data_IF_295421276464
#
_entry.id   IF_295421276464
#
_cell.length_a   1.000
_cell.length_b   1.000
_cell.length_c   1.000
_cell.angle_alpha   90.00
_cell.angle_beta   90.00
_cell.angle_gamma   90.00
#
_symmetry.space_group_name_H-M   'P 1'
#
loop_
_entity.id
_entity.type
_entity.pdbx_description
1 polymer ?
#
# COMPACT_ATOMS: atom_id res chain seq x y z
N UNK A 1 -5.21 -21.48 -7.99
CA UNK A 1 -4.13 -21.59 -7.58
C UNK A 1 -3.38 -20.27 -7.20
N UNK A 2 -3.36 -19.85 -5.70
CA UNK A 2 -3.28 -18.44 -5.60
C UNK A 2 -1.91 -17.99 -5.85
N UNK A 3 -1.46 -16.74 -7.05
CA UNK A 3 -0.39 -16.41 -7.26
C UNK A 3 0.29 -15.05 -6.08
N UNK A 4 -1.01 -15.15 -4.86
CA UNK A 4 0.21 -14.25 -3.74
C UNK A 4 -0.84 -13.13 -3.27
N UNK A 5 -0.71 -12.49 -2.28
CA UNK A 5 -1.25 -11.36 -1.61
C UNK A 5 -0.65 -10.40 -1.52
N UNK A 6 -0.41 -8.69 -1.86
CA UNK A 6 -0.13 -7.53 -1.36
C UNK A 6 -0.93 -7.27 -0.59
N UNK A 7 -0.72 -6.74 1.06
CA UNK A 7 -1.38 -6.13 2.13
C UNK A 7 -0.66 -4.55 1.95
N UNK A 8 -1.47 -3.99 2.60
CA UNK A 8 -0.93 -2.24 3.24
C UNK A 8 -1.38 -2.22 4.44
N UNK A 9 -0.70 -2.29 5.74
CA UNK A 9 -1.47 -2.33 7.24
C UNK A 9 -0.93 -0.83 7.60
N UNK A 10 -1.97 -0.33 8.61
CA UNK A 10 -1.73 0.77 9.34
C UNK A 10 -1.05 0.12 11.13
N UNK A 11 -0.22 0.19 11.76
CA UNK A 11 -0.11 -0.01 13.04
C UNK A 11 0.14 1.33 13.93
N UNK A 12 -1.06 1.23 15.01
CA UNK A 12 -0.99 2.06 16.26
C UNK A 12 -0.13 1.19 17.39
N UNK A 13 0.75 1.05 17.99
CA UNK A 13 0.82 0.64 19.08
C UNK A 13 0.57 -0.86 18.73
N UNK A 14 -0.30 -1.76 19.52
CA UNK A 14 -1.22 -3.01 19.34
C UNK A 14 -1.77 -3.16 18.23
N UNK A 15 -2.44 -1.53 17.99
CA UNK A 15 -3.62 -2.05 17.03
C UNK A 15 -2.91 -2.08 15.65
N UNK A 16 -3.70 -3.35 14.78
CA UNK A 16 -3.26 -3.35 13.79
C UNK A 16 -4.15 -3.58 12.33
N UNK A 17 -4.34 -2.98 11.70
CA UNK A 17 -5.28 -2.40 10.83
C UNK A 17 -5.42 -2.59 9.27
N UNK A 18 -6.17 -3.21 8.69
CA UNK A 18 -5.92 -3.58 6.88
C UNK A 18 -6.21 -2.70 5.97
N UNK A 19 -5.81 -1.35 5.58
CA UNK A 19 -6.14 -0.38 4.92
C UNK A 19 -6.60 -0.77 3.61
N UNK A 20 -5.29 -2.02 2.71
CA UNK A 20 -5.29 -2.16 1.38
C UNK A 20 -4.77 -3.60 1.12
N UNK A 21 -5.91 -4.66 0.42
CA UNK A 21 -5.39 -5.59 0.06
C UNK A 21 -6.06 -6.22 -1.21
N UNK A 22 -4.54 -6.48 -2.41
CA UNK A 22 -4.78 -7.24 -3.82
C UNK A 22 -4.26 -8.38 -3.57
N UNK A 23 -5.11 -9.16 -4.29
CA UNK A 23 -5.09 -10.99 -4.32
C UNK A 23 -4.92 -11.35 -5.79
N UNK A 24 -4.12 -12.35 -6.39
CA UNK A 24 -3.91 -12.85 -7.82
C UNK A 24 -3.54 -12.48 -8.59
N UNK A 25 -3.47 -12.18 -9.42
CA UNK A 25 -2.79 -11.93 -10.78
C UNK A 25 -2.96 -10.73 -11.28
N UNK A 26 -2.36 -9.43 -11.44
CA UNK A 26 -1.90 -8.23 -12.17
C UNK A 26 -1.91 -7.85 -13.22
N UNK A 27 -0.95 -8.84 -13.95
CA UNK A 27 -0.13 -8.82 -15.38
C UNK A 27 1.24 -8.27 -15.41
N UNK A 28 1.63 -8.13 -16.37
CA UNK A 28 2.99 -7.94 -16.01
C UNK A 28 3.76 -6.86 -16.69
N UNK A 29 2.79 -5.93 -15.91
CA UNK A 29 2.91 -4.53 -15.75
C UNK A 29 3.01 -3.84 -14.72
N UNK A 30 3.64 -2.69 -14.35
CA UNK A 30 3.57 -1.96 -13.43
C UNK A 30 2.27 -1.21 -12.94
N UNK A 31 1.48 -1.28 -12.01
CA UNK A 31 0.25 -0.40 -11.92
C UNK A 31 0.50 0.39 -10.46
N UNK A 32 -0.34 1.50 -10.35
CA UNK A 32 -0.47 1.92 -9.26
C UNK A 32 -1.36 1.39 -7.90
N UNK A 33 -0.96 1.50 -7.06
CA UNK A 33 -1.63 1.39 -5.82
C UNK A 33 -1.36 2.76 -4.92
N UNK A 34 -2.68 2.77 -4.46
CA UNK A 34 -3.10 4.01 -3.58
C UNK A 34 -4.56 3.35 -2.78
N UNK A 35 -3.77 4.50 -1.51
CA UNK A 35 -5.02 3.64 -0.62
C UNK A 35 -4.79 5.25 0.60
N UNK A 36 -5.93 6.07 1.10
CA UNK A 36 -6.11 6.88 1.65
C UNK A 36 -5.76 5.81 3.41
N UNK A 37 -4.75 7.09 4.89
CA UNK A 37 -5.24 6.59 5.71
C UNK A 37 -4.87 7.78 6.77
N UNK A 38 -5.36 7.89 8.07
CA UNK A 38 -5.04 8.38 8.60
C UNK A 38 -4.57 8.22 10.20
N UNK A 39 -4.20 8.69 10.93
CA UNK A 39 -3.50 9.01 12.20
C UNK A 39 -2.87 10.12 13.05
N UNK A 40 -3.19 9.96 14.01
CA UNK A 40 -2.87 11.13 15.40
C UNK A 40 -1.52 10.91 16.20
N UNK A 41 -1.26 9.64 16.09
CA UNK A 41 -0.57 8.85 16.90
C UNK A 41 0.81 8.43 15.95
N UNK A 42 1.93 8.07 16.51
CA UNK A 42 2.97 7.10 16.41
C UNK A 42 2.60 5.88 15.16
N UNK A 43 2.72 5.81 14.11
CA UNK A 43 2.05 4.41 13.84
C UNK A 43 3.45 3.91 12.25
N UNK A 44 3.12 2.65 12.22
CA UNK A 44 3.47 2.03 11.34
C UNK A 44 3.33 1.92 10.24
N UNK A 45 3.61 2.11 8.82
CA UNK A 45 2.86 1.42 7.70
C UNK A 45 3.41 0.28 7.44
N UNK A 46 3.30 -0.92 7.03
CA UNK A 46 3.71 -2.56 6.72
C UNK A 46 3.23 -2.85 5.53
N UNK A 47 4.12 -2.60 4.34
CA UNK A 47 3.14 -3.59 3.52
C UNK A 47 4.08 -4.78 3.21
N UNK A 48 2.95 -5.98 3.49
CA UNK A 48 3.21 -7.68 3.72
C UNK A 48 2.74 -8.10 2.07
N UNK A 49 3.91 -8.78 1.53
CA UNK A 49 4.04 -9.80 0.90
C UNK A 49 3.26 -11.09 1.03
N UNK A 50 2.34 -11.89 0.95
CA UNK A 50 2.26 -13.38 1.23
C UNK A 50 2.05 -14.36 -0.32
N UNK A 51 3.47 -15.03 -0.06
CA UNK A 51 3.27 -15.92 -1.15
C UNK A 51 2.15 -16.90 -1.11
N UNK A 52 1.58 -16.85 -2.41
CA UNK A 52 0.81 -18.15 -2.91
C UNK A 52 1.45 -19.43 -2.39
N UNK A 53 0.24 -20.12 -2.58
CA UNK A 53 0.78 -21.65 -2.21
C UNK A 53 1.83 -21.96 -3.85
N UNK A 54 1.78 -21.69 -4.60
CA UNK A 54 2.61 -22.01 -6.00
C UNK A 54 3.90 -21.45 -5.79
N UNK A 55 4.94 -22.15 -7.00
CA UNK A 55 5.55 -21.53 -7.31
C UNK A 55 6.21 -20.04 -8.59
N UNK A 56 4.30 -19.93 -8.50
CA UNK A 56 4.29 -18.98 -10.04
C UNK A 56 3.99 -17.51 -9.24
N UNK A 57 3.90 -16.64 -9.68
CA UNK A 57 3.68 -15.22 -9.30
C UNK A 57 5.09 -14.56 -8.86
N UNK A 58 5.40 -13.50 -8.55
CA UNK A 58 6.43 -12.62 -7.97
C UNK A 58 5.48 -10.97 -7.58
N UNK A 59 5.66 -10.77 -6.46
CA UNK A 59 5.54 -9.58 -5.65
C UNK A 59 6.47 -8.62 -6.04
N UNK A 60 6.11 -7.07 -6.91
CA UNK A 60 7.33 -5.86 -6.58
C UNK A 60 7.18 -5.23 -7.00
N UNK A 61 7.61 -4.10 -6.31
CA UNK A 61 7.15 -3.22 -5.33
C UNK A 61 7.73 -1.63 -5.98
N UNK A 62 7.71 -0.51 -5.86
CA UNK A 62 8.63 0.51 -6.43
C UNK A 62 7.81 2.25 -5.82
N UNK A 63 8.49 3.23 -6.11
CA UNK A 63 8.31 4.01 -6.00
C UNK A 63 7.22 4.81 -4.71
N UNK A 64 7.79 4.26 -4.04
CA UNK A 64 6.40 4.64 -2.85
C UNK A 64 6.52 6.46 -2.24
N UNK A 65 5.72 6.52 -2.06
CA UNK A 65 5.62 8.31 -1.85
C UNK A 65 3.96 8.12 -1.05
N UNK A 66 4.71 8.95 -0.34
CA UNK A 66 3.43 10.12 0.65
C UNK A 66 3.40 11.62 0.71
N UNK A 67 2.01 11.52 0.16
CA UNK A 67 1.62 12.31 -0.17
C UNK A 67 0.21 13.36 0.64
N UNK A 68 0.27 14.67 1.24
CA UNK A 68 -0.47 15.24 2.43
C UNK A 68 -2.56 15.35 1.26
N UNK A 69 -3.07 14.94 2.22
CA UNK A 69 -4.60 14.99 1.43
C UNK A 69 -4.88 13.62 1.41
N UNK A 70 -6.31 13.61 0.46
CA UNK A 70 -6.95 12.02 0.96
C UNK A 70 -6.56 12.20 -0.81
N UNK A 71 -6.61 9.93 -1.00
CA UNK A 71 -6.82 9.98 -2.78
C UNK A 71 -7.55 8.96 -2.35
N UNK A 72 -8.02 8.53 -3.47
CA UNK A 72 -8.94 7.70 -3.81
C UNK A 72 -8.11 6.04 -3.54
N UNK A 73 -8.63 4.56 -3.42
CA UNK A 73 -8.40 3.66 -3.38
C UNK A 73 -8.30 2.96 -4.90
N UNK A 74 -7.17 2.64 -5.06
CA UNK A 74 -6.98 1.90 -6.52
C UNK A 74 -6.20 0.57 -6.13
N UNK A 75 -6.46 -0.35 -6.98
CA UNK A 75 -7.49 -0.76 -7.47
C UNK A 75 -8.39 -0.56 -7.09
N UNK A 76 -9.85 -0.99 -7.66
CA UNK A 76 -11.35 -0.72 -6.66
C UNK A 76 -11.26 -2.59 -6.05
N UNK A 77 -11.23 -3.23 -6.41
CA UNK A 77 -11.18 -4.45 -5.85
C UNK A 77 -9.70 -4.55 -4.68
N UNK A 78 -9.13 -3.61 -4.13
CA UNK A 78 -8.22 -3.62 -3.34
C UNK A 78 -8.74 -3.18 -1.99
N UNK A 79 -9.94 -2.88 -1.91
CA UNK A 79 -10.31 -2.30 -0.35
C UNK A 79 -10.99 -3.39 0.44
N UNK A 80 -11.19 -3.02 1.97
CA UNK A 80 -10.89 -4.30 2.79
C UNK A 80 -12.88 -4.57 2.26
N UNK A 81 -12.75 -5.71 2.68
CA UNK A 81 -13.96 -6.66 2.64
C UNK A 81 -14.93 -5.58 3.92
N UNK A 82 -14.51 -5.09 4.77
CA UNK A 82 -15.34 -4.16 6.05
C UNK A 82 -15.09 -2.82 5.69
N UNK A 83 -14.76 -2.47 4.74
CA UNK A 83 -15.34 -0.81 4.72
C UNK A 83 -16.10 -0.58 4.90
N UNK A 84 -16.60 -0.25 5.90
CA UNK A 84 -18.26 0.53 5.80
C UNK A 84 -17.45 1.96 5.17
N UNK A 85 -18.81 2.41 4.74
CA UNK A 85 -18.72 3.71 3.88
C UNK A 85 -17.70 4.47 3.02
N UNK A 86 -17.49 3.96 1.44
CA UNK A 86 -16.63 5.03 0.89
C UNK A 86 -17.75 6.14 0.46
N UNK A 87 -16.68 6.78 0.58
CA UNK A 87 -17.26 7.80 -0.74
C UNK A 87 -16.67 8.00 -1.86
N UNK A 88 -17.14 7.33 -3.21
CA UNK A 88 -16.26 7.52 -4.59
C UNK A 88 -16.46 8.33 -4.80
N UNK A 89 -15.33 9.35 -4.50
CA UNK A 89 -15.42 11.35 -4.66
C UNK A 89 -14.37 10.89 -6.01
N UNK A 90 -15.21 11.93 -6.94
CA UNK A 90 -14.42 12.34 -8.18
C UNK A 90 -13.20 13.00 -8.00
N UNK A 91 -12.00 12.86 -9.65
CA UNK A 91 -11.48 13.13 -9.62
C UNK A 91 -11.25 14.52 -9.35
N UNK A 92 -10.50 15.20 -8.38
CA UNK A 92 -10.40 16.48 -8.79
C UNK A 92 -8.59 16.35 -8.81
N UNK A 93 -7.82 17.23 -9.49
CA UNK A 93 -7.01 17.50 -9.72
C UNK A 93 -6.27 18.36 -8.36
N UNK A 94 -5.52 17.84 -7.66
CA UNK A 94 -4.97 18.64 -6.10
C UNK A 94 -3.72 19.22 -6.74
N UNK A 95 -2.92 20.54 -7.28
CA UNK A 95 -1.90 21.36 -7.44
C UNK A 95 -1.32 22.02 -6.02
N UNK A 96 -0.85 21.25 -4.96
CA UNK A 96 -0.70 21.58 -4.09
C UNK A 96 1.29 20.58 -4.05
N UNK A 97 2.26 21.82 -4.34
CA UNK A 97 3.86 21.12 -4.50
C UNK A 97 3.61 20.20 -3.21
N UNK A 98 3.79 19.29 -4.05
CA UNK A 98 4.27 18.00 -3.23
C UNK A 98 5.44 18.33 -2.12
N UNK A 99 5.19 18.15 -0.79
CA UNK A 99 6.12 18.29 0.02
C UNK A 99 6.81 17.39 0.10
N UNK A 100 8.02 16.18 -0.56
CA UNK A 100 8.46 15.30 -0.33
C UNK A 100 8.62 14.47 1.02
N UNK A 101 7.95 13.42 0.92
CA UNK A 101 7.73 12.95 2.60
C UNK A 101 9.30 12.75 2.79
N UNK A 102 10.12 12.30 4.17
CA UNK A 102 11.23 12.24 4.55
C UNK A 102 11.26 10.16 4.31
N UNK A 103 9.54 10.14 4.10
CA UNK A 103 9.46 8.68 4.14
C UNK A 103 9.10 8.02 2.70
N UNK A 104 9.55 8.73 1.77
CA UNK A 104 9.82 8.18 0.17
C UNK A 104 10.34 7.55 -0.03
N UNK A 105 10.36 6.68 -0.73
CA UNK A 105 11.52 5.76 -1.18
C UNK A 105 11.47 5.01 -2.75
N UNK A 106 12.11 5.10 -3.67
CA UNK A 106 12.08 4.60 -4.93
C UNK A 106 13.13 3.36 -5.30
N UNK A 107 13.98 3.47 -3.98
CA UNK A 107 14.94 1.48 -4.04
C UNK A 107 16.12 1.64 -4.55
N UNK A 108 16.32 3.22 -5.54
CA UNK A 108 17.76 3.46 -5.96
C UNK A 108 18.93 3.19 -5.16
N UNK A 109 19.11 3.70 -4.45
CA UNK A 109 20.06 3.69 -3.49
C UNK A 109 19.52 2.92 -1.79
N UNK A 110 19.23 1.53 -1.91
CA UNK A 110 18.88 0.40 -1.08
C UNK A 110 17.35 0.36 -0.31
N UNK A 111 17.34 0.62 0.86
CA UNK A 111 15.57 0.10 1.26
C UNK A 111 15.18 1.61 1.68
N UNK A 112 16.31 2.84 1.94
CA UNK A 112 16.34 3.80 2.56
C UNK A 112 15.63 3.99 4.16
N UNK A 113 14.72 4.13 4.78
CA UNK A 113 14.26 4.12 5.91
C UNK A 113 13.50 3.02 6.27
N UNK A 114 12.73 2.11 4.98
CA UNK A 114 12.53 0.91 5.40
C UNK A 114 12.95 -0.26 6.25
N UNK A 115 12.77 -1.40 6.38
CA UNK A 115 12.95 -2.40 7.30
C UNK A 115 12.17 -3.73 6.70
N UNK A 116 12.79 -4.50 5.79
CA UNK A 116 12.50 -6.16 5.35
C UNK A 116 12.79 -6.40 6.34
N UNK A 117 11.52 -7.73 6.56
CA UNK A 117 11.08 -8.39 7.50
C UNK A 117 10.42 -9.58 6.56
N UNK A 118 11.35 -11.03 7.15
CA UNK A 118 10.25 -12.18 6.40
C UNK A 118 10.12 -13.15 7.67
N UNK A 119 8.93 -12.89 7.53
CA UNK A 119 8.45 -14.03 8.84
C UNK A 119 8.42 -15.48 8.15
N UNK A 120 9.21 -16.09 9.03
CA UNK A 120 9.15 -17.50 9.16
C UNK A 120 8.05 -18.85 9.38
#
# INVERSE_FOLDING_TARGET
RELGKLNIWIKEGVDLTLLWSLDGEQGNEWRDGQVSYYSSNSHEIIIEGIRGSGFKGDISIDDITFTSGRCPTSPLDALPENATDIPVVTTQLMTTPMSVSPYDCNFEDGFCMWKVETKK
#
